data_IF_940911427950
#
_entry.id   IF_940911427950
#
_cell.length_a   1.000
_cell.length_b   1.000
_cell.length_c   1.000
_cell.angle_alpha   90.00
_cell.angle_beta   90.00
_cell.angle_gamma   90.00
#
_symmetry.space_group_name_H-M   'P 1'
#
loop_
_entity.id
_entity.type
_entity.pdbx_description
1 polymer ?
#
# COMPACT_ATOMS: atom_id res chain seq x y z
N UNK A 1 -18.71 -43.97 8.05
CA UNK A 1 -18.37 -42.53 8.49
C UNK A 1 -18.75 -42.10 7.44
N UNK A 2 -19.98 -41.56 7.04
CA UNK A 2 -20.68 -40.73 6.13
C UNK A 2 -21.13 -38.98 6.04
N UNK A 3 -20.04 -38.85 4.67
CA UNK A 3 -20.17 -36.90 4.67
C UNK A 3 -21.47 -36.53 4.62
N UNK A 4 -21.66 -35.53 5.38
CA UNK A 4 -22.45 -34.72 5.34
C UNK A 4 -22.45 -33.65 4.99
N UNK A 5 -23.02 -33.36 3.40
CA UNK A 5 -22.44 -32.80 2.47
C UNK A 5 -24.16 -31.98 2.91
N UNK A 6 -23.81 -30.76 2.60
CA UNK A 6 -24.80 -29.52 2.91
C UNK A 6 -25.49 -29.46 1.08
N UNK A 7 -27.01 -29.25 0.95
CA UNK A 7 -27.40 -29.05 0.22
C UNK A 7 -27.29 -27.39 -0.13
N UNK A 8 -26.98 -26.97 -0.93
CA UNK A 8 -26.65 -25.31 -1.50
C UNK A 8 -27.78 -25.23 -2.54
N UNK A 9 -28.66 -26.07 -2.84
CA UNK A 9 -29.57 -25.44 -3.92
C UNK A 9 -30.38 -24.58 -3.25
N UNK A 10 -30.58 -24.34 -1.93
CA UNK A 10 -31.71 -23.44 -1.51
C UNK A 10 -31.04 -21.68 -1.54
N UNK A 11 -29.64 -21.78 -1.89
CA UNK A 11 -29.44 -20.44 -1.66
C UNK A 11 -29.33 -19.40 -3.22
N UNK A 12 -30.19 -18.67 -2.73
CA UNK A 12 -30.60 -17.68 -3.90
C UNK A 12 -29.55 -16.61 -3.50
N UNK A 13 -29.01 -16.71 -5.54
CA UNK A 13 -28.14 -15.70 -5.57
C UNK A 13 -28.39 -14.02 -5.20
N UNK A 14 -27.97 -13.34 -3.84
CA UNK A 14 -27.93 -12.15 -4.01
C UNK A 14 -28.63 -11.27 -5.36
N UNK A 15 -29.52 -10.80 -5.07
CA UNK A 15 -29.80 -9.74 -6.59
C UNK A 15 -28.73 -8.50 -6.00
N UNK A 16 -28.51 -8.10 -5.04
CA UNK A 16 -27.37 -6.93 -4.99
C UNK A 16 -26.43 -7.06 -6.11
N UNK A 17 -26.28 -6.29 -7.03
CA UNK A 17 -25.60 -6.20 -8.17
C UNK A 17 -24.08 -5.55 -7.37
N UNK A 18 -23.63 -5.93 -6.23
CA UNK A 18 -22.49 -5.01 -5.93
C UNK A 18 -22.22 -3.73 -5.75
N UNK A 19 -20.86 -2.94 -5.74
CA UNK A 19 -20.77 -1.34 -5.80
C UNK A 19 -20.28 -1.42 -7.17
N UNK A 20 -20.61 -0.60 -7.79
CA UNK A 20 -20.81 -0.16 -9.43
C UNK A 20 -18.94 0.15 -9.66
N UNK A 21 -18.17 -0.77 -9.92
CA UNK A 21 -17.04 -0.58 -10.51
C UNK A 21 -16.85 0.69 -11.29
N UNK A 22 -15.91 1.81 -11.43
CA UNK A 22 -15.36 3.05 -12.14
C UNK A 22 -15.12 2.34 -13.81
N UNK A 23 -15.59 2.55 -14.77
CA UNK A 23 -15.19 1.69 -16.28
C UNK A 23 -13.94 1.84 -16.45
N UNK A 24 -13.09 3.08 -15.73
CA UNK A 24 -11.81 3.34 -16.49
C UNK A 24 -10.65 2.42 -15.33
N UNK A 25 -10.86 1.83 -14.64
CA UNK A 25 -10.37 0.78 -13.70
C UNK A 25 -10.31 -0.73 -14.74
N UNK A 26 -10.81 0.03 -16.04
CA UNK A 26 -10.81 -1.50 -17.10
C UNK A 26 -10.56 -1.36 -18.03
N UNK A 27 -9.85 0.02 -18.57
CA UNK A 27 -9.44 0.83 -19.85
C UNK A 27 -7.97 0.41 -20.65
N UNK A 28 -7.24 0.40 -19.80
CA UNK A 28 -5.60 -0.16 -20.40
C UNK A 28 -5.13 -0.13 -19.14
N UNK A 29 -3.83 -0.57 -19.29
CA UNK A 29 -2.61 -0.75 -18.32
C UNK A 29 -2.17 0.52 -17.26
N UNK A 30 -1.93 1.37 -18.38
CA UNK A 30 -1.49 3.13 -17.58
C UNK A 30 -2.66 3.79 -16.85
N UNK A 31 -4.04 2.93 -16.77
CA UNK A 31 -5.47 3.88 -16.52
C UNK A 31 -5.77 3.08 -15.62
N UNK A 32 -5.70 1.48 -15.67
CA UNK A 32 -6.52 0.72 -15.15
C UNK A 32 -6.45 0.90 -13.69
N UNK A 33 -7.27 -0.30 -12.78
CA UNK A 33 -6.85 0.06 -11.31
C UNK A 33 -5.41 -0.56 -11.08
N UNK A 34 -4.43 -0.09 -10.18
CA UNK A 34 -3.44 -0.28 -9.40
C UNK A 34 -3.32 -1.74 -9.08
N UNK A 35 -2.58 -3.10 -9.48
CA UNK A 35 -2.59 -4.55 -9.00
C UNK A 35 -2.50 -4.48 -7.56
N UNK A 36 -2.80 -5.24 -7.43
CA UNK A 36 -2.26 -5.42 -5.32
C UNK A 36 -0.48 -5.32 -5.43
N UNK A 37 -0.13 -5.20 -4.75
CA UNK A 37 1.51 -4.54 -4.84
C UNK A 37 2.05 -5.51 -3.73
N UNK A 38 2.90 -5.99 -3.57
CA UNK A 38 3.76 -6.80 -2.71
C UNK A 38 4.80 -6.91 -2.48
N UNK A 39 5.45 -6.33 -1.47
CA UNK A 39 6.61 -5.98 -0.99
C UNK A 39 7.68 -6.61 -0.77
N UNK A 40 7.50 -8.26 -0.43
CA UNK A 40 8.28 -9.04 0.27
C UNK A 40 8.77 -9.85 -1.14
N UNK A 41 10.34 -10.27 -0.90
CA UNK A 41 10.84 -11.01 -1.82
C UNK A 41 10.55 -12.15 -2.79
N UNK A 42 9.25 -13.60 -1.92
CA UNK A 42 9.19 -13.79 -2.32
C UNK A 42 8.31 -14.01 -3.57
N UNK A 43 7.02 -12.88 -3.12
CA UNK A 43 6.11 -12.27 -4.27
C UNK A 43 6.40 -12.08 -5.39
N UNK A 44 7.99 -11.21 -5.24
CA UNK A 44 8.49 -10.70 -6.21
C UNK A 44 9.21 -11.50 -7.21
N UNK A 45 9.60 -12.60 -6.71
CA UNK A 45 10.48 -13.83 -7.29
C UNK A 45 9.51 -14.39 -7.81
N UNK A 46 8.16 -14.83 -7.80
CA UNK A 46 7.13 -15.88 -8.56
C UNK A 46 6.34 -14.79 -9.80
N UNK A 47 6.48 -12.99 -9.43
CA UNK A 47 5.94 -12.82 -10.13
C UNK A 47 6.38 -12.38 -12.26
N UNK A 48 5.86 -12.75 -12.92
CA UNK A 48 5.56 -12.26 -14.37
C UNK A 48 6.58 -10.40 -13.99
N UNK A 49 6.14 -9.52 -13.36
CA UNK A 49 6.28 -8.21 -13.25
C UNK A 49 6.72 -8.36 -11.83
N UNK A 50 7.81 -7.36 -11.80
CA UNK A 50 7.92 -7.31 -10.60
C UNK A 50 8.04 -6.08 -9.92
N UNK A 51 7.48 -5.97 -8.21
CA UNK A 51 6.60 -5.23 -7.73
C UNK A 51 7.88 -4.15 -6.89
N UNK A 52 9.03 -3.99 -7.01
CA UNK A 52 10.21 -3.39 -6.34
C UNK A 52 11.18 -2.60 -7.65
N UNK A 53 10.74 -1.35 -8.00
CA UNK A 53 11.08 -0.71 -9.10
C UNK A 53 12.93 -0.86 -9.04
N UNK A 54 13.36 -0.43 -7.77
CA UNK A 54 14.92 -0.09 -7.62
C UNK A 54 15.57 -1.78 -7.88
N UNK A 55 16.74 -1.55 -9.16
CA UNK A 55 16.92 -2.53 -9.94
C UNK A 55 17.91 -3.46 -8.46
N UNK A 56 18.85 -2.64 -7.79
CA UNK A 56 19.66 -2.94 -6.74
C UNK A 56 18.40 -3.77 -5.68
N UNK A 57 17.58 -3.65 -5.49
CA UNK A 57 16.52 -4.58 -4.52
C UNK A 57 16.90 -6.33 -5.18
N UNK A 58 17.38 -6.19 -6.17
CA UNK A 58 17.43 -7.61 -6.52
C UNK A 58 18.52 -8.60 -6.73
N UNK A 59 19.28 -7.82 -5.74
CA UNK A 59 20.98 -7.81 -5.76
C UNK A 59 21.18 -8.23 -4.60
N UNK A 60 20.47 -8.05 -3.67
CA UNK A 60 20.27 -8.19 -2.17
C UNK A 60 19.96 -9.37 -1.60
N UNK A 61 20.63 -9.73 -0.65
CA UNK A 61 20.20 -11.47 0.24
C UNK A 61 18.68 -11.47 0.78
N UNK A 62 18.18 -12.31 1.05
CA UNK A 62 17.61 -12.15 2.36
C UNK A 62 18.04 -11.67 3.24
N UNK A 63 17.09 -10.92 4.20
CA UNK A 63 17.55 -9.97 5.22
C UNK A 63 18.85 -8.57 5.53
N UNK A 64 19.22 -8.59 4.46
CA UNK A 64 20.08 -7.64 3.90
C UNK A 64 19.55 -6.46 3.53
N UNK A 65 20.38 -5.59 4.20
CA UNK A 65 20.18 -4.22 3.75
C UNK A 65 21.10 -3.34 2.62
N UNK A 66 19.76 -2.66 1.70
CA UNK A 66 20.59 -1.71 0.62
C UNK A 66 20.17 -0.25 0.93
N UNK A 67 20.82 0.86 0.15
CA UNK A 67 20.38 2.08 0.17
C UNK A 67 20.24 2.10 -1.14
N UNK A 68 18.91 2.78 -1.16
CA UNK A 68 18.32 3.38 -2.29
C UNK A 68 18.11 4.87 -2.82
N UNK A 69 18.21 5.13 -3.89
CA UNK A 69 17.87 6.14 -3.94
C UNK A 69 16.50 6.43 -5.27
N UNK A 70 15.56 7.14 -4.62
CA UNK A 70 14.23 7.73 -5.56
C UNK A 70 15.10 8.57 -6.93
N UNK A 71 14.47 7.66 -8.10
CA UNK A 71 14.71 8.42 -9.57
C UNK A 71 14.13 9.50 -9.86
N UNK A 72 12.82 9.55 -9.15
CA UNK A 72 12.35 10.26 -9.69
C UNK A 72 11.00 10.36 -10.47
N UNK A 73 10.87 9.01 -10.78
CA UNK A 73 9.82 8.69 -11.81
C UNK A 73 9.07 7.42 -10.76
N UNK A 74 8.01 7.55 -10.85
CA UNK A 74 7.33 6.42 -9.97
C UNK A 74 6.40 5.98 -10.59
N UNK A 75 6.56 4.77 -11.78
CA UNK A 75 5.32 4.16 -12.62
C UNK A 75 4.65 3.34 -11.68
N UNK A 76 2.98 3.95 -11.69
CA UNK A 76 1.94 2.40 -11.64
C UNK A 76 2.12 1.56 -11.55
N UNK A 77 2.03 1.00 -10.70
CA UNK A 77 2.44 -0.91 -9.97
C UNK A 77 3.55 -1.36 -9.30
N UNK A 78 4.20 0.15 -9.27
CA UNK A 78 6.02 -0.46 -8.40
C UNK A 78 5.70 0.48 -7.09
N UNK A 79 6.81 0.06 -6.31
CA UNK A 79 6.90 0.25 -5.09
C UNK A 79 8.76 1.25 -5.45
N UNK A 80 8.23 2.26 -4.74
CA UNK A 80 10.20 2.86 -5.17
C UNK A 80 10.30 3.41 -3.49
N UNK A 81 11.92 2.95 -3.62
CA UNK A 81 12.28 3.40 -1.82
C UNK A 81 13.76 4.14 -2.24
N UNK A 82 13.61 5.11 -0.83
CA UNK A 82 14.61 6.25 -0.86
C UNK A 82 15.32 5.44 0.39
N UNK A 83 15.83 5.77 0.33
CA UNK A 83 16.74 5.59 2.02
C UNK A 83 17.30 3.76 1.94
N UNK A 84 17.45 3.38 3.58
CA UNK A 84 18.30 2.46 3.78
C UNK A 84 16.95 0.93 4.01
N UNK A 85 16.57 0.14 3.72
CA UNK A 85 15.65 -0.46 3.06
C UNK A 85 16.08 -2.29 3.58
N UNK A 86 15.75 -3.06 4.39
CA UNK A 86 15.83 -4.78 4.80
C UNK A 86 15.06 -5.41 4.15
N UNK A 87 15.83 -6.36 3.29
CA UNK A 87 14.63 -7.22 1.92
C UNK A 87 14.43 -8.52 3.04
N UNK A 88 12.80 -8.43 3.23
CA UNK A 88 12.73 -9.66 3.74
C UNK A 88 11.57 -10.59 3.06
N UNK A 89 11.31 -11.62 3.14
CA UNK A 89 10.67 -12.93 2.47
C UNK A 89 9.35 -12.67 2.01
N UNK A 90 8.35 -11.26 3.01
CA UNK A 90 6.79 -11.48 2.45
C UNK A 90 7.02 -9.79 2.96
N UNK A 91 8.11 -9.07 3.51
CA UNK A 91 7.94 -7.69 3.71
C UNK A 91 9.05 -6.61 3.20
N UNK A 92 9.39 -5.56 3.14
CA UNK A 92 10.53 -4.86 2.95
C UNK A 92 10.26 -4.15 4.66
N UNK A 93 11.59 -3.99 5.20
CA UNK A 93 11.75 -3.11 6.48
C UNK A 93 12.33 -1.78 6.61
N UNK A 94 12.10 -0.74 6.89
CA UNK A 94 12.81 0.29 7.17
C UNK A 94 14.25 -0.19 8.00
N UNK A 95 15.29 0.13 7.70
CA UNK A 95 16.40 -0.79 8.36
C UNK A 95 17.07 0.57 9.59
N UNK A 96 16.92 1.39 9.80
CA UNK A 96 17.45 2.27 10.67
C UNK A 96 16.25 3.19 10.96
N UNK A 97 16.16 3.65 12.63
CA UNK A 97 15.70 4.75 13.05
C UNK A 97 15.90 5.84 12.26
N UNK A 98 15.40 7.01 12.34
CA UNK A 98 15.67 8.35 11.41
C UNK A 98 15.25 9.69 12.43
N UNK A 99 15.50 10.41 11.95
CA UNK A 99 14.59 12.22 13.09
C UNK A 99 14.12 12.77 11.60
N UNK A 100 14.24 12.71 10.27
CA UNK A 100 14.02 13.87 9.18
C UNK A 100 13.04 13.39 8.31
N UNK A 101 12.41 12.04 8.56
CA UNK A 101 11.66 11.76 8.18
C UNK A 101 12.28 11.49 6.36
N UNK A 102 13.69 10.46 6.74
CA UNK A 102 14.64 11.01 5.40
C UNK A 102 14.62 9.65 4.31
N UNK A 103 13.95 8.85 4.93
CA UNK A 103 14.05 7.29 3.92
C UNK A 103 12.42 7.36 3.67
N UNK A 104 11.78 6.98 2.23
CA UNK A 104 10.44 7.15 2.35
C UNK A 104 10.04 5.58 0.84
N UNK A 105 8.55 5.24 1.04
CA UNK A 105 8.20 4.81 0.03
C UNK A 105 7.70 5.45 -1.06
N UNK A 106 7.53 5.79 -2.35
CA UNK A 106 6.92 5.80 -3.03
C UNK A 106 6.15 5.21 -3.95
N UNK A 107 4.82 5.60 -4.10
CA UNK A 107 4.27 4.81 -5.39
C UNK A 107 2.93 5.82 -5.72
N UNK A 108 2.78 5.67 -7.35
CA UNK A 108 1.89 6.20 -8.32
C UNK A 108 0.84 4.86 -8.08
N UNK A 109 -0.55 5.62 -7.94
CA UNK A 109 -1.28 4.68 -7.85
C UNK A 109 -3.00 5.22 -8.96
N UNK A 110 -3.41 4.22 -9.38
CA UNK A 110 -5.16 4.55 -10.00
C UNK A 110 -5.94 3.76 -9.11
N UNK A 111 -6.76 4.47 -8.67
CA UNK A 111 -7.97 3.82 -7.99
C UNK A 111 -8.73 4.99 -7.08
N UNK A 112 -9.77 4.79 -6.51
CA UNK A 112 -10.79 5.53 -5.44
C UNK A 112 -10.35 5.16 -4.47
N UNK A 113 -9.33 4.51 -3.77
CA UNK A 113 -8.67 3.77 -2.38
C UNK A 113 -7.72 2.87 -2.97
N UNK A 114 -7.06 3.64 -1.74
CA UNK A 114 -5.14 2.92 -1.31
C UNK A 114 -5.39 2.88 0.09
N UNK A 115 -4.64 1.07 0.15
CA UNK A 115 -4.91 0.79 1.79
C UNK A 115 -3.33 -0.19 1.70
N UNK A 116 -2.84 -0.32 2.66
CA UNK A 116 -0.94 -0.59 3.39
C UNK A 116 -1.50 -1.77 4.48
N UNK A 117 -0.62 -2.65 3.95
CA UNK A 117 -1.00 -3.40 5.08
C UNK A 117 0.67 -3.53 6.04
N UNK A 118 0.51 -3.37 7.15
CA UNK A 118 1.61 -3.10 8.49
C UNK A 118 2.16 -3.88 9.18
N UNK A 119 3.09 -4.46 9.90
CA UNK A 119 3.14 -5.07 11.22
C UNK A 119 3.63 -4.10 12.13
N UNK A 120 3.67 -4.77 13.18
CA UNK A 120 4.17 -4.01 14.15
C UNK A 120 4.65 -4.97 15.70
N UNK A 121 5.24 -5.86 15.02
CA UNK A 121 5.90 -7.54 15.81
C UNK A 121 6.46 -6.81 17.34
N UNK A 122 6.64 -5.62 17.12
CA UNK A 122 6.97 -5.51 19.17
C UNK A 122 6.13 -4.60 19.76
N UNK A 123 4.80 -4.38 19.49
CA UNK A 123 3.66 -3.63 19.83
C UNK A 123 3.70 -2.07 20.19
N UNK A 124 4.83 -1.45 20.06
CA UNK A 124 5.20 -0.23 20.48
C UNK A 124 4.71 0.58 19.36
N UNK A 125 3.75 1.43 19.34
CA UNK A 125 3.62 2.09 17.89
C UNK A 125 4.02 2.99 17.80
N UNK A 126 3.86 3.54 16.64
CA UNK A 126 5.05 4.65 16.02
C UNK A 126 4.33 5.11 14.44
N UNK A 127 4.34 6.33 14.43
CA UNK A 127 4.09 6.89 13.07
C UNK A 127 3.96 6.99 11.86
N UNK A 128 3.36 6.52 10.75
CA UNK A 128 3.81 6.78 9.45
C UNK A 128 3.40 7.91 8.83
N UNK A 129 3.90 8.63 8.52
CA UNK A 129 3.43 10.27 7.33
C UNK A 129 3.33 10.10 6.22
N UNK A 130 2.31 10.45 5.45
CA UNK A 130 1.75 10.26 4.31
C UNK A 130 1.45 11.74 3.42
N UNK A 131 1.71 11.38 2.52
CA UNK A 131 1.66 12.67 1.39
C UNK A 131 1.02 11.80 0.45
N UNK A 132 -0.01 12.86 -0.51
CA UNK A 132 -0.90 12.66 -1.56
C UNK A 132 -0.54 14.10 -2.15
N UNK A 133 0.24 13.51 -3.94
CA UNK A 133 0.68 14.28 -4.76
C UNK A 133 1.44 15.48 -4.06
N UNK A 134 1.99 14.97 -3.14
CA UNK A 134 3.59 16.19 -2.74
C UNK A 134 2.60 16.75 -1.35
N UNK A 135 1.68 16.84 -1.27
CA UNK A 135 0.98 17.37 -0.05
C UNK A 135 0.65 16.50 1.29
N UNK A 136 -0.04 16.49 1.94
CA UNK A 136 -0.63 16.29 3.20
C UNK A 136 -2.30 15.54 2.37
N UNK A 137 -2.20 14.70 3.15
CA UNK A 137 -3.84 14.31 2.05
C UNK A 137 -5.42 14.76 2.77
N UNK A 138 -5.63 15.45 1.44
CA UNK A 138 -6.60 16.48 1.61
C UNK A 138 -8.16 15.83 2.36
N UNK A 139 -8.72 16.82 3.26
CA UNK A 139 -9.89 16.06 4.16
C UNK A 139 -10.79 14.83 3.27
N UNK A 140 -11.21 15.73 2.05
CA UNK A 140 -12.31 14.68 1.22
C UNK A 140 -11.79 13.27 0.86
N UNK A 141 -10.58 12.93 0.99
CA UNK A 141 -10.04 11.73 0.51
C UNK A 141 -9.73 10.98 1.50
N UNK A 142 -9.43 11.83 2.92
CA UNK A 142 -8.75 10.87 3.89
C UNK A 142 -9.51 9.63 4.07
N UNK A 143 -8.91 8.41 4.06
CA UNK A 143 -9.24 6.97 4.72
C UNK A 143 -9.34 7.24 6.02
N UNK A 144 -10.31 6.12 6.57
CA UNK A 144 -10.69 5.78 7.85
C UNK A 144 -9.30 6.04 9.07
N UNK A 145 -8.07 5.46 8.62
CA UNK A 145 -7.17 5.78 9.82
C UNK A 145 -6.03 6.53 9.44
N UNK A 146 -6.26 7.58 8.57
CA UNK A 146 -5.53 9.45 8.51
C UNK A 146 -6.00 9.58 9.71
N UNK A 147 -4.78 10.21 10.53
CA UNK A 147 -4.91 11.26 11.10
C UNK A 147 -3.91 12.93 10.42
N UNK A 148 -4.07 13.46 11.37
CA UNK A 148 -3.65 15.00 11.33
C UNK A 148 -2.86 15.87 12.38
N UNK A 149 -1.94 15.88 12.34
CA UNK A 149 -0.60 16.46 13.77
C UNK A 149 -1.38 18.28 13.55
N UNK A 150 -0.46 18.12 14.54
CA UNK A 150 -0.57 19.94 15.54
C UNK A 150 -0.05 20.89 14.19
N UNK A 151 0.74 20.54 12.94
CA UNK A 151 1.01 21.36 11.81
C UNK A 151 0.48 20.99 10.56
N UNK A 152 -0.74 20.11 10.16
CA UNK A 152 -1.49 20.10 9.51
C UNK A 152 -0.96 18.50 8.50
N UNK A 153 0.13 18.01 8.94
CA UNK A 153 0.53 16.37 8.29
C UNK A 153 -0.10 15.72 8.46
N UNK A 154 -0.46 14.62 7.32
CA UNK A 154 -1.38 13.52 7.64
C UNK A 154 -0.57 12.36 7.77
N UNK A 155 -0.91 11.02 8.93
CA UNK A 155 0.07 10.20 9.10
C UNK A 155 -1.01 9.16 9.67
N UNK A 156 -0.57 7.68 9.84
CA UNK A 156 -1.58 6.76 10.54
C UNK A 156 -0.58 6.65 11.72
N UNK A 157 -1.12 6.06 12.99
CA UNK A 157 -0.71 5.20 13.74
C UNK A 157 -0.28 3.79 13.93
N UNK A 158 0.46 3.42 13.08
CA UNK A 158 0.71 1.72 13.70
C UNK A 158 0.82 1.18 15.13
N UNK A 159 -0.07 0.67 15.30
CA UNK A 159 -0.36 0.35 16.70
C UNK A 159 -0.70 -1.45 16.85
N UNK A 160 -1.27 -1.98 15.48
CA UNK A 160 -1.77 -3.48 15.59
C UNK A 160 -1.06 -4.13 14.42
N UNK A 161 -0.70 -5.07 13.88
CA UNK A 161 -0.62 -5.56 12.47
C UNK A 161 -1.85 -6.18 11.94
N UNK A 162 -2.09 -4.98 10.87
CA UNK A 162 -3.42 -4.60 10.08
C UNK A 162 -3.30 -4.23 9.05
N UNK A 163 -4.47 -4.12 7.89
CA UNK A 163 -4.51 -3.38 6.82
C UNK A 163 -5.20 -1.95 7.24
N UNK A 164 -4.16 -0.64 6.62
CA UNK A 164 -4.32 1.01 7.74
C UNK A 164 -5.28 1.29 5.84
N UNK A 165 -6.31 2.12 5.69
CA UNK A 165 -6.98 2.65 5.12
C UNK A 165 -6.45 4.41 4.88
N UNK A 166 -5.60 4.41 3.68
CA UNK A 166 -4.52 5.90 3.59
C UNK A 166 -5.76 6.73 2.88
N UNK A 167 -6.50 6.30 1.43
CA UNK A 167 -7.33 7.44 0.64
C UNK A 167 -8.71 6.46 0.48
N UNK A 168 -9.16 7.46 0.56
CA UNK A 168 -10.49 6.91 0.00
C UNK A 168 -11.54 8.33 -0.47
N UNK A 169 -11.40 7.97 -2.44
CA UNK A 169 -11.79 9.42 -2.44
C UNK A 169 -13.35 9.68 -3.85
N UNK A 170 -14.05 9.95 -3.76
CA UNK A 170 -15.36 10.18 -4.80
C UNK A 170 -15.10 9.76 -6.33
N UNK A 171 -13.86 9.94 -6.64
CA UNK A 171 -13.43 10.38 -8.01
C UNK A 171 -12.20 9.25 -8.14
N UNK A 172 -12.15 8.12 -9.23
CA UNK A 172 -10.91 7.53 -9.64
C UNK A 172 -10.30 8.32 -10.59
N UNK A 173 -9.04 7.90 -10.07
CA UNK A 173 -8.01 9.37 -10.43
C UNK A 173 -6.79 9.12 -10.09
N UNK A 174 -5.60 8.95 -11.11
CA UNK A 174 -4.03 8.43 -10.74
C UNK A 174 -3.51 9.69 -9.35
N UNK A 175 -2.58 9.03 -8.65
CA UNK A 175 -2.23 9.91 -7.51
C UNK A 175 -0.96 9.27 -6.70
N UNK A 176 -0.16 10.05 -6.71
CA UNK A 176 1.35 9.74 -6.45
C UNK A 176 1.02 9.95 -4.57
N UNK A 177 1.52 8.55 -3.80
CA UNK A 177 1.60 8.92 -2.41
C UNK A 177 3.05 8.32 -2.17
N UNK A 178 3.78 9.32 -0.67
CA UNK A 178 5.00 9.21 -0.34
C UNK A 178 4.41 8.38 1.27
N UNK A 179 4.96 7.80 1.48
CA UNK A 179 4.72 7.10 3.10
C UNK A 179 6.50 7.27 3.87
N UNK A 180 6.48 7.81 4.79
CA UNK A 180 7.72 8.17 5.80
C UNK A 180 7.56 7.60 7.13
N UNK A 181 8.47 7.03 7.74
CA UNK A 181 8.60 6.87 9.26
C UNK A 181 9.64 7.02 9.92
N UNK A 182 9.81 7.49 10.62
CA UNK A 182 11.44 7.29 11.32
C UNK A 182 11.57 6.16 12.41
N UNK A 183 10.67 5.08 12.69
CA UNK A 183 10.98 4.37 13.27
C UNK A 183 11.41 2.89 12.27
N UNK A 184 12.44 2.19 12.51
CA UNK A 184 12.75 0.90 11.96
C UNK A 184 11.54 -0.08 12.06
N UNK A 185 10.77 -0.20 12.95
CA UNK A 185 10.11 -0.51 12.97
C UNK A 185 8.72 -1.16 11.39
N UNK A 186 8.99 0.14 10.54
CA UNK A 186 7.92 0.12 9.45
C UNK A 186 8.10 -0.99 9.17
N UNK A 187 7.24 -2.01 8.90
CA UNK A 187 7.69 -2.90 7.61
C UNK A 187 6.41 -3.15 6.71
N UNK A 188 6.55 -3.07 5.56
CA UNK A 188 5.46 -2.89 4.76
C UNK A 188 5.33 -4.35 3.94
N UNK A 189 4.14 -5.00 3.58
CA UNK A 189 3.38 -6.38 3.19
C UNK A 189 3.13 -6.11 1.75
N UNK A 190 1.92 -4.95 1.79
CA UNK A 190 1.45 -5.07 0.58
C UNK A 190 0.54 -3.73 0.76
N UNK A 191 0.32 -2.86 -0.41
CA UNK A 191 -0.74 -2.20 -1.06
C UNK A 191 -2.02 -2.71 -1.73
N UNK A 192 -2.83 -2.30 -1.31
CA UNK A 192 -4.22 -3.13 -2.10
C UNK A 192 -5.22 -1.29 -2.76
N UNK A 193 -5.82 -1.94 -3.92
CA UNK A 193 -6.46 -0.47 -4.12
C UNK A 193 -8.11 -0.94 -4.33
N UNK A 194 -9.10 0.13 -4.38
CA UNK A 194 -10.54 -0.02 -4.95
C UNK A 194 -10.61 0.66 -6.33
N UNK A 195 -11.87 0.86 -7.06
CA UNK A 195 -12.00 1.25 -7.97
C UNK A 195 -13.73 1.45 -7.64
N UNK A 196 -13.83 1.26 -6.17
CA UNK A 196 -15.58 1.80 -6.21
C UNK A 196 -16.10 3.36 -5.70
N UNK A 197 -17.13 3.69 -6.09
CA UNK A 197 -17.03 4.96 -5.65
C UNK A 197 -17.82 4.95 -4.20
N UNK A 198 -17.46 6.06 -3.48
CA UNK A 198 -18.55 5.69 -2.38
C UNK A 198 -20.20 5.95 -2.70
N UNK A 199 -21.08 5.18 -2.47
CA UNK A 199 -22.66 4.79 -2.70
C UNK A 199 -23.04 5.94 -2.08
N UNK A 200 -23.79 7.05 -2.37
CA UNK A 200 -24.05 8.26 -1.96
C UNK A 200 -25.59 7.56 -0.97
#
# INVERSE_FOLDING_TARGET
>A
MEEGGVDLSSIVAGTDGGPDANPQAFSSPDTAQTREIYAGAFRNHYSDVPYIFNENYYSLELGESGDFEDPGEHPNHFIVLQGEWTKGPESIKHARTTTGLEDSIFLQFNGTSANVVIDNPDGMPFEVYIDQDGFPIPKEAQGDDIKVDGIGRTYILVDEPRMYRLVLSEEYGGHDLKLSSNSDLFSIFAFTFGSYGSIA
#
